data_IF_422293256806
#
_entry.id   IF_422293256806
#
_cell.length_a   1.000
_cell.length_b   1.000
_cell.length_c   1.000
_cell.angle_alpha   90.00
_cell.angle_beta   90.00
_cell.angle_gamma   90.00
#
_symmetry.space_group_name_H-M   'P 1'
#
loop_
_entity.id
_entity.type
_entity.pdbx_description
1 polymer ?
#
# COMPACT_ATOMS: atom_id res chain seq x y z
N UNK A 1 -21.41 -3.55 -2.86
CA UNK A 1 -20.47 -2.65 -2.90
C UNK A 1 -21.01 -1.53 -3.76
N UNK A 2 -20.96 -0.58 -3.09
CA UNK A 2 -21.55 0.76 -3.62
C UNK A 2 -20.36 1.33 -5.40
N UNK A 3 -20.57 2.04 -5.81
CA UNK A 3 -19.71 2.45 -6.63
C UNK A 3 -18.23 3.33 -6.57
N UNK A 4 -18.97 4.24 -5.42
CA UNK A 4 -18.12 5.11 -4.74
C UNK A 4 -16.69 4.23 -3.75
N UNK A 5 -17.33 3.04 -3.55
CA UNK A 5 -16.31 1.81 -2.49
C UNK A 5 -15.23 1.01 -3.77
N UNK A 6 -15.95 0.45 -4.48
CA UNK A 6 -15.31 0.63 -5.73
C UNK A 6 -14.65 1.36 -6.33
N UNK A 7 -14.31 2.91 -6.57
CA UNK A 7 -13.19 3.43 -6.95
C UNK A 7 -12.12 3.92 -6.03
N UNK A 8 -12.71 3.75 -4.65
CA UNK A 8 -11.74 3.70 -3.70
C UNK A 8 -10.33 2.82 -3.63
N UNK A 9 -11.33 1.77 -3.29
CA UNK A 9 -10.73 0.25 -3.53
C UNK A 9 -9.47 0.17 -4.55
N UNK A 10 -9.94 0.15 -5.60
CA UNK A 10 -9.16 0.03 -6.80
C UNK A 10 -8.10 1.83 -6.60
N UNK A 11 -8.16 2.87 -6.36
CA UNK A 11 -7.04 4.04 -5.64
C UNK A 11 -5.62 3.48 -5.10
N UNK A 12 -6.50 2.56 -3.74
CA UNK A 12 -5.69 2.01 -3.16
C UNK A 12 -4.74 0.79 -3.63
N UNK A 13 -5.49 0.26 -4.41
CA UNK A 13 -4.90 -1.34 -5.25
C UNK A 13 -3.56 -0.10 -6.54
N UNK A 14 -3.78 0.79 -6.85
CA UNK A 14 -3.07 1.96 -7.42
C UNK A 14 -2.06 2.46 -6.62
N UNK A 15 -2.27 3.08 -5.49
CA UNK A 15 -1.62 3.23 -4.34
C UNK A 15 -0.37 2.16 -4.37
N UNK A 16 -0.52 0.98 -3.76
CA UNK A 16 0.00 0.06 -3.62
C UNK A 16 1.45 -0.62 -4.67
N UNK A 17 0.32 -0.53 -6.01
CA UNK A 17 1.34 -0.79 -7.16
C UNK A 17 2.37 0.23 -7.28
N UNK A 18 2.10 1.94 -7.26
CA UNK A 18 3.12 2.66 -7.17
C UNK A 18 3.89 2.32 -6.19
N UNK A 19 3.83 1.80 -4.68
CA UNK A 19 4.75 1.51 -3.92
C UNK A 19 5.82 -0.04 -4.06
N UNK A 20 4.91 -0.98 -4.60
CA UNK A 20 5.61 -1.59 -5.43
C UNK A 20 6.97 -1.35 -6.29
N UNK A 21 6.09 -0.53 -7.18
CA UNK A 21 7.30 -0.19 -8.47
C UNK A 21 8.45 0.75 -7.66
N UNK A 22 8.20 1.32 -6.86
CA UNK A 22 9.45 2.37 -6.31
C UNK A 22 10.04 1.26 -5.34
N UNK A 23 9.93 0.79 -4.53
CA UNK A 23 10.44 -0.32 -3.67
C UNK A 23 11.22 -1.75 -4.15
N UNK A 24 10.51 -2.44 -5.60
CA UNK A 24 10.99 -3.16 -6.75
C UNK A 24 12.45 -2.34 -7.70
N UNK A 25 11.08 -1.58 -8.45
CA UNK A 25 12.09 -1.69 -9.88
C UNK A 25 12.69 -0.08 -9.77
N UNK A 26 12.49 0.73 -8.85
CA UNK A 26 13.17 2.23 -8.77
C UNK A 26 13.76 2.33 -7.21
N UNK A 27 14.03 1.38 -6.53
CA UNK A 27 14.54 1.22 -5.32
C UNK A 27 15.76 2.34 -4.97
N UNK A 28 16.47 2.71 -5.71
CA UNK A 28 17.57 3.67 -5.74
C UNK A 28 17.02 5.45 -6.58
N UNK A 29 15.87 5.30 -6.76
CA UNK A 29 15.45 6.49 -7.75
C UNK A 29 15.26 7.74 -6.44
N UNK A 30 15.81 9.02 -7.32
CA UNK A 30 14.61 10.59 -6.46
C UNK A 30 13.52 10.32 -6.15
N UNK A 31 12.40 9.49 -6.87
CA UNK A 31 11.13 9.41 -5.83
C UNK A 31 11.49 8.78 -4.78
N UNK A 32 12.02 7.49 -4.73
CA UNK A 32 11.83 6.39 -3.81
C UNK A 32 12.44 7.38 -2.44
N UNK A 33 13.35 7.93 -2.67
CA UNK A 33 14.28 8.68 -1.63
C UNK A 33 13.28 9.65 -0.79
N UNK A 34 12.88 10.47 -1.33
CA UNK A 34 11.73 11.34 -1.13
C UNK A 34 10.79 10.64 -0.55
N UNK A 35 9.88 9.62 -1.23
CA UNK A 35 8.58 9.26 -0.77
C UNK A 35 8.94 8.94 0.70
N UNK A 36 10.11 8.03 0.75
CA UNK A 36 10.39 7.19 1.87
C UNK A 36 11.50 7.57 3.08
N UNK A 37 11.46 9.00 3.00
CA UNK A 37 12.37 9.40 3.50
C UNK A 37 13.68 9.17 3.79
N UNK A 38 14.56 9.11 2.71
CA UNK A 38 15.63 8.28 2.79
C UNK A 38 16.76 8.23 1.51
N UNK A 39 18.34 8.54 2.47
CA UNK A 39 19.16 9.08 1.54
C UNK A 39 19.35 7.99 0.22
N UNK A 40 19.48 8.45 -1.22
CA UNK A 40 20.24 7.26 -2.07
C UNK A 40 21.26 6.46 -1.88
N UNK A 41 22.40 7.12 -0.76
CA UNK A 41 23.35 6.12 -0.35
C UNK A 41 22.75 4.73 0.71
N UNK A 42 22.08 5.37 1.74
CA UNK A 42 21.35 4.26 2.17
C UNK A 42 20.86 3.17 1.27
N UNK A 43 19.66 3.31 0.32
CA UNK A 43 18.93 2.37 -0.55
C UNK A 43 19.69 1.89 -1.14
N UNK A 44 20.92 2.37 -1.85
CA UNK A 44 22.05 0.89 -2.39
C UNK A 44 22.80 0.07 -1.78
N UNK A 45 22.69 0.27 -0.24
CA UNK A 45 23.01 -0.67 0.31
C UNK A 45 22.46 -1.95 -0.07
N UNK A 46 23.50 -2.86 -0.82
CA UNK A 46 22.70 -4.61 -1.01
C UNK A 46 22.17 -5.07 -0.18
N UNK A 47 21.69 -4.99 1.41
CA UNK A 47 21.14 -5.07 2.54
C UNK A 47 19.65 -4.99 2.20
N UNK A 48 19.50 -3.94 2.32
CA UNK A 48 18.81 -2.74 2.35
C UNK A 48 17.57 -2.55 0.98
N UNK A 49 18.43 -2.82 -0.05
CA UNK A 49 17.90 -2.74 -1.16
C UNK A 49 17.26 -4.05 -1.53
N UNK A 50 17.78 -5.17 -1.11
CA UNK A 50 16.92 -6.63 -0.88
C UNK A 50 15.73 -6.50 -0.37
N UNK A 51 15.48 -5.93 1.08
CA UNK A 51 14.83 -6.03 1.67
C UNK A 51 13.64 -5.08 1.08
N UNK A 52 14.36 -3.98 0.84
CA UNK A 52 12.95 -3.10 0.09
C UNK A 52 12.25 -4.13 -1.49
N UNK A 53 13.40 -4.70 -2.36
CA UNK A 53 12.55 -5.52 -2.93
C UNK A 53 11.55 -5.85 -2.86
N UNK A 54 11.73 -6.94 -1.86
CA UNK A 54 11.13 -8.24 -0.98
C UNK A 54 9.50 -7.28 -0.42
N UNK A 55 9.91 -6.45 0.32
CA UNK A 55 8.59 -5.60 0.61
C UNK A 55 7.39 -5.24 -0.59
N UNK A 56 8.04 -4.67 -1.27
CA UNK A 56 7.58 -3.94 -2.71
C UNK A 56 6.72 -5.10 -3.46
N UNK A 57 6.84 -5.96 -3.50
CA UNK A 57 6.37 -7.28 -3.97
C UNK A 57 5.11 -7.47 -2.88
N UNK A 58 5.45 -7.99 -1.36
CA UNK A 58 4.35 -8.11 -0.40
C UNK A 58 3.41 -7.38 -0.62
N UNK A 59 3.70 -5.53 -0.88
CA UNK A 59 2.78 -4.69 -1.08
C UNK A 59 1.92 -4.24 -2.52
N UNK A 60 2.55 -5.01 -3.59
CA UNK A 60 2.18 -5.36 -4.90
C UNK A 60 1.21 -6.68 -4.78
N UNK A 61 1.18 -7.99 -3.89
CA UNK A 61 0.70 -8.52 -3.98
C UNK A 61 -1.02 -8.25 -3.14
N UNK A 62 -1.41 -7.28 -2.22
CA UNK A 62 -1.55 -6.43 -1.22
C UNK A 62 -2.50 -5.76 -2.48
N UNK A 63 -2.39 -5.13 -3.41
CA UNK A 63 -3.07 -4.33 -4.81
C UNK A 63 -3.69 -5.62 -5.35
N UNK A 64 -2.91 -6.59 -5.80
CA UNK A 64 -3.40 -7.65 -6.52
C UNK A 64 -4.94 -8.15 -5.84
N UNK A 65 -4.60 -8.69 -4.30
CA UNK A 65 -5.61 -9.44 -3.31
C UNK A 65 -7.06 -7.83 -3.45
N UNK A 66 -6.79 -6.48 -3.76
CA UNK A 66 -7.63 -5.72 -3.94
C UNK A 66 -8.35 -5.69 -4.97
N UNK A 67 -7.62 -6.24 -6.06
CA UNK A 67 -8.02 -6.09 -7.56
C UNK A 67 -8.84 -7.15 -7.78
N UNK A 68 -8.47 -8.56 -7.15
CA UNK A 68 -9.24 -9.73 -7.11
C UNK A 68 -10.38 -9.86 -6.09
N UNK A 69 -10.71 -8.99 -4.88
CA UNK A 69 -11.88 -8.82 -3.90
C UNK A 69 -13.14 -7.89 -4.96
N UNK A 70 -12.66 -6.85 -5.90
CA UNK A 70 -13.54 -5.83 -5.98
C UNK A 70 -13.97 -6.61 -7.63
N UNK A 71 -13.22 -7.43 -8.55
CA UNK A 71 -13.95 -8.22 -9.88
C UNK A 71 -13.95 -9.34 -9.88
N UNK A 72 -13.39 -10.13 -8.70
CA UNK A 72 -13.39 -11.47 -9.53
C UNK A 72 -13.95 -12.40 -7.83
N UNK A 73 -14.17 -11.89 -6.69
CA UNK A 73 -14.70 -12.55 -5.35
C UNK A 73 -16.47 -12.45 -5.82
N UNK A 74 -16.64 -14.12 -5.00
CA UNK A 74 -18.47 -13.82 -4.73
C UNK A 74 -18.32 -12.70 -3.46
N UNK A 75 -17.68 -12.57 -2.65
CA UNK A 75 -17.90 -11.97 -1.53
C UNK A 75 -16.47 -10.61 -1.32
N UNK A 76 -17.27 -9.51 -2.38
CA UNK A 76 -15.94 -8.42 -2.43
C UNK A 76 -15.62 -7.79 -1.06
N UNK A 77 -16.72 -7.68 -0.37
CA UNK A 77 -17.08 -6.97 0.52
C UNK A 77 -16.41 -7.09 1.67
N UNK A 78 -16.09 -8.59 1.98
CA UNK A 78 -15.51 -9.10 3.27
C UNK A 78 -14.23 -8.94 2.72
N UNK A 79 -13.61 -9.59 1.84
CA UNK A 79 -11.99 -9.59 1.30
C UNK A 79 -11.47 -8.34 1.02
N UNK A 80 -12.24 -7.08 0.73
CA UNK A 80 -11.81 -5.61 0.51
C UNK A 80 -11.89 -4.87 2.03
N UNK A 81 -13.08 -5.12 2.73
CA UNK A 81 -12.53 -5.01 4.39
C UNK A 81 -11.11 -5.41 5.36
N UNK A 82 -10.89 -6.62 4.87
CA UNK A 82 -9.72 -7.39 5.57
C UNK A 82 -8.79 -6.85 5.10
N UNK A 83 -8.31 -7.01 3.71
CA UNK A 83 -7.13 -6.12 3.17
C UNK A 83 -6.62 -4.86 3.54
N UNK A 84 -8.08 -3.98 3.59
CA UNK A 84 -8.22 -2.16 4.15
C UNK A 84 -7.74 -1.84 5.40
N UNK A 85 -8.85 -3.18 6.46
CA UNK A 85 -7.66 -3.89 7.83
C UNK A 85 -6.26 -3.74 7.91
N UNK A 86 -6.17 -5.07 7.15
CA UNK A 86 -4.82 -5.39 7.26
C UNK A 86 -3.66 -4.07 7.06
N UNK A 87 -4.17 -2.67 5.72
CA UNK A 87 -3.28 -2.56 5.21
C UNK A 87 -2.86 -1.18 6.38
N UNK A 88 -4.20 -0.50 7.06
CA UNK A 88 -4.64 0.30 8.24
C UNK A 88 -3.24 0.07 9.14
N UNK A 89 -3.67 -1.22 9.76
CA UNK A 89 -3.25 -1.57 11.04
C UNK A 89 -1.21 -1.66 10.66
N UNK A 90 -0.63 -2.02 9.17
CA UNK A 90 0.82 -1.69 8.70
C UNK A 90 0.96 -0.11 8.91
N UNK A 91 -0.04 0.26 8.14
CA UNK A 91 0.21 2.11 7.95
C UNK A 91 0.12 2.33 9.55
N UNK A 92 -0.47 2.30 10.41
CA UNK A 92 -0.42 2.61 12.08
C UNK A 92 0.81 2.41 12.44
N UNK A 93 1.46 1.24 12.53
CA UNK A 93 2.37 0.40 13.11
C UNK A 93 4.07 1.44 12.44
N UNK A 94 3.94 1.36 11.16
CA UNK A 94 4.63 2.27 10.38
C UNK A 94 4.94 3.24 10.80
N UNK A 95 3.24 3.76 11.08
CA UNK A 95 3.39 5.67 11.86
C UNK A 95 3.94 5.52 12.93
N UNK A 96 4.02 5.06 14.18
CA UNK A 96 4.56 4.62 15.40
C UNK A 96 6.24 4.46 15.32
N UNK A 97 6.22 4.08 14.07
CA UNK A 97 7.77 3.01 14.61
C UNK A 97 9.06 3.82 13.43
N UNK A 98 8.43 4.59 12.29
CA UNK A 98 9.34 5.00 11.08
C UNK A 98 8.86 6.63 10.93
N UNK A 99 7.95 6.72 10.46
CA UNK A 99 7.68 7.83 9.91
C UNK A 99 5.64 8.05 9.92
N UNK A 100 5.78 9.22 10.65
CA UNK A 100 3.90 9.99 11.12
C UNK A 100 3.62 9.48 9.93
N UNK A 101 3.77 9.99 8.65
CA UNK A 101 2.97 10.64 7.57
C UNK A 101 2.60 9.28 7.16
N UNK A 102 2.98 8.28 7.06
CA UNK A 102 3.21 6.30 6.90
C UNK A 102 1.31 6.86 7.01
N UNK A 103 0.57 7.46 8.24
CA UNK A 103 -0.30 6.64 8.38
C UNK A 103 -1.27 7.40 7.07
N UNK A 104 -1.14 9.04 6.73
CA UNK A 104 -1.49 9.13 5.37
C UNK A 104 -1.11 8.85 4.17
N UNK A 105 -0.09 8.75 3.89
CA UNK A 105 0.65 8.47 2.81
C UNK A 105 0.21 6.80 2.11
N UNK A 106 0.00 5.67 3.04
CA UNK A 106 -0.32 4.35 3.00
C UNK A 106 -1.99 4.17 3.65
N UNK A 107 -2.06 4.72 4.58
CA UNK A 107 -3.45 4.58 5.39
C UNK A 107 -4.76 5.50 5.22
N UNK A 108 -4.11 6.22 4.88
CA UNK A 108 -5.58 7.60 4.41
C UNK A 108 -6.62 7.36 3.40
N UNK A 109 -5.78 6.49 1.85
CA UNK A 109 -6.82 6.22 1.38
C UNK A 109 -7.86 5.10 1.60
N UNK A 110 -7.09 3.94 2.26
CA UNK A 110 -7.31 2.49 3.15
C UNK A 110 -8.39 2.85 4.02
N UNK A 111 -8.54 3.71 4.63
CA UNK A 111 -9.12 4.37 6.04
C UNK A 111 -10.81 4.82 5.04
N UNK A 112 -10.33 6.12 4.22
CA UNK A 112 -11.99 6.02 2.99
C UNK A 112 -12.43 5.30 2.81
N UNK A 113 -11.66 4.17 1.82
CA UNK A 113 -12.37 3.15 1.31
C UNK A 113 -12.67 2.25 2.11
N UNK A 114 -12.54 2.06 3.63
CA UNK A 114 -12.80 1.19 4.51
C UNK A 114 -14.61 1.92 5.26
N UNK A 115 -14.54 2.83 5.44
CA UNK A 115 -15.43 3.94 5.86
C UNK A 115 -16.32 3.38 5.19
N UNK A 116 -15.86 3.99 3.54
CA UNK A 116 -17.11 3.82 2.17
C UNK A 116 -18.16 2.37 2.53
N UNK A 117 -17.10 1.57 2.66
CA UNK A 117 -17.85 -0.02 2.52
C UNK A 117 -18.79 -0.36 3.77
N UNK A 118 -19.30 0.74 4.50
CA UNK A 118 -20.25 1.00 5.68
C UNK A 118 -21.62 1.26 5.12
N UNK A 119 -21.46 2.01 3.87
CA UNK A 119 -22.75 3.04 3.58
C UNK A 119 -22.95 2.15 1.69
#
# INVERSE_FOLDING_TARGET
MSILSTVLIILVSLEFFYILYLETFATTSDATSRVFNMTKEELKSKALNTLFKNQGIYNGLIGVGLLYSVFLSSNPIEISRLLLIYIILVALYGSITSDKKIILTQGGLAILALISTFF
#
